data_IF_902125335164
#
_entry.id   IF_902125335164
#
_cell.length_a   1.000
_cell.length_b   1.000
_cell.length_c   1.000
_cell.angle_alpha   90.00
_cell.angle_beta   90.00
_cell.angle_gamma   90.00
#
_symmetry.space_group_name_H-M   'P 1'
#
loop_
_entity.id
_entity.type
_entity.pdbx_description
1 polymer ?
#
# COMPACT_ATOMS: atom_id res chain seq x y z
N UNK A 1 -2.21 11.39 -2.44
CA UNK A 1 -3.49 10.52 -2.10
C UNK A 1 -2.88 9.09 -2.82
N UNK A 2 -3.49 8.08 -2.60
CA UNK A 2 -3.64 6.81 -3.48
C UNK A 2 -5.06 6.96 -3.61
N UNK A 3 -5.58 6.07 -4.28
CA UNK A 3 -7.15 5.87 -4.81
C UNK A 3 -7.54 4.95 -5.92
N UNK A 4 -8.46 4.25 -6.16
CA UNK A 4 -8.50 3.10 -7.21
C UNK A 4 -9.05 3.80 -8.35
N UNK A 5 -8.82 3.43 -9.12
CA UNK A 5 -8.89 3.55 -10.82
C UNK A 5 -9.90 2.92 -11.58
N UNK A 6 -9.84 3.07 -12.68
CA UNK A 6 -10.86 2.11 -13.66
C UNK A 6 -10.27 0.92 -13.78
N UNK A 7 -11.33 -0.50 -14.19
CA UNK A 7 -10.62 -1.79 -13.85
C UNK A 7 -10.03 -2.00 -15.41
N UNK A 8 -9.49 -0.82 -16.36
CA UNK A 8 -8.98 -1.08 -17.35
C UNK A 8 -7.63 -0.63 -16.93
N UNK A 9 -6.29 -1.32 -17.17
CA UNK A 9 -4.75 -0.88 -16.92
C UNK A 9 -4.82 0.38 -17.99
N UNK A 10 -4.56 1.65 -16.77
CA UNK A 10 -4.26 2.92 -17.35
C UNK A 10 -2.44 3.18 -17.04
N UNK A 11 -1.69 3.92 -17.75
CA UNK A 11 -0.41 4.27 -17.42
C UNK A 11 -0.29 4.52 -16.22
N UNK A 12 -1.09 5.48 -15.30
CA UNK A 12 -1.07 5.80 -14.04
C UNK A 12 -1.59 4.13 -13.10
N UNK A 13 -2.16 3.39 -13.88
CA UNK A 13 -2.02 2.04 -12.47
C UNK A 13 -0.44 1.51 -12.60
N UNK A 14 0.15 1.52 -13.02
CA UNK A 14 1.35 1.22 -13.56
C UNK A 14 2.46 1.10 -12.16
N UNK A 15 3.11 0.00 -11.67
CA UNK A 15 3.66 -0.15 -10.29
C UNK A 15 4.75 -1.03 -10.59
N UNK A 16 5.93 -0.36 -10.24
CA UNK A 16 7.62 -1.09 -10.22
C UNK A 16 8.01 -1.74 -8.90
N UNK A 17 7.64 -3.07 -8.76
CA UNK A 17 8.02 -3.63 -7.69
C UNK A 17 9.12 -3.85 -7.61
N UNK A 18 10.17 -3.66 -6.41
CA UNK A 18 11.50 -3.42 -6.27
C UNK A 18 11.85 -4.36 -5.03
N UNK A 19 12.79 -4.87 -4.71
CA UNK A 19 13.26 -5.72 -3.37
C UNK A 19 14.77 -5.96 -3.64
N UNK A 20 15.46 -6.41 -2.97
CA UNK A 20 17.10 -6.62 -2.38
C UNK A 20 17.51 -7.85 -3.08
N UNK A 21 16.63 -8.40 -2.94
CA UNK A 21 17.09 -10.35 -3.34
C UNK A 21 16.35 -10.67 -5.07
N UNK A 22 16.71 -11.91 -5.29
CA UNK A 22 16.37 -12.90 -6.72
C UNK A 22 14.80 -13.37 -6.42
N UNK A 23 14.25 -13.43 -5.48
CA UNK A 23 12.96 -13.68 -5.28
C UNK A 23 12.18 -12.97 -4.77
N UNK A 24 11.05 -12.35 -4.07
CA UNK A 24 10.52 -12.41 -3.23
C UNK A 24 9.78 -12.98 -2.03
N UNK A 25 10.50 -13.54 -1.21
CA UNK A 25 9.80 -14.72 -0.51
C UNK A 25 8.96 -13.76 0.57
N UNK A 26 8.09 -14.19 1.54
CA UNK A 26 7.51 -13.95 2.65
C UNK A 26 8.05 -14.61 3.90
N UNK A 27 8.61 -14.49 4.74
CA UNK A 27 8.30 -13.01 5.40
C UNK A 27 9.84 -11.86 5.25
N UNK A 28 11.16 -12.42 4.50
CA UNK A 28 11.80 -12.09 4.80
C UNK A 28 12.02 -10.79 3.60
N UNK A 29 11.67 -10.73 3.21
CA UNK A 29 11.36 -9.77 1.78
C UNK A 29 10.30 -8.56 1.49
N UNK A 30 11.26 -7.76 2.14
CA UNK A 30 10.36 -6.25 2.11
C UNK A 30 10.37 -6.16 0.42
N UNK A 31 9.26 -5.20 0.08
CA UNK A 31 8.98 -4.91 -1.40
C UNK A 31 8.37 -3.08 -1.16
N UNK A 32 9.31 -2.34 -2.39
CA UNK A 32 8.99 -1.11 -2.83
C UNK A 32 7.64 -1.21 -3.65
N UNK A 33 6.72 -0.55 -3.89
CA UNK A 33 5.77 -0.24 -5.11
C UNK A 33 6.35 0.73 -5.77
N UNK A 34 7.01 1.27 -6.42
CA UNK A 34 7.68 2.57 -7.39
C UNK A 34 6.42 2.57 -8.62
N UNK A 35 5.73 4.04 -8.10
CA UNK A 35 4.56 4.47 -9.55
C UNK A 35 5.60 4.83 -10.89
N UNK A 36 4.92 4.21 -11.62
CA UNK A 36 5.80 4.39 -13.23
C UNK A 36 6.10 5.84 -13.31
N UNK A 37 4.93 6.45 -13.32
CA UNK A 37 4.98 8.31 -13.90
C UNK A 37 5.67 9.31 -12.93
N UNK A 38 5.05 8.92 -11.95
CA UNK A 38 5.64 10.07 -10.69
C UNK A 38 7.28 9.66 -10.33
N UNK A 39 7.79 8.15 -10.37
CA UNK A 39 8.45 7.58 -9.83
C UNK A 39 8.87 7.47 -8.56
N UNK A 40 7.43 7.65 -7.67
CA UNK A 40 7.51 7.66 -6.00
C UNK A 40 7.00 6.43 -5.92
N UNK A 41 6.74 6.30 -4.91
CA UNK A 41 6.77 5.01 -4.29
C UNK A 41 5.43 5.02 -2.44
N UNK A 42 5.06 4.04 -2.95
CA UNK A 42 3.46 3.67 -1.97
C UNK A 42 4.17 3.79 -0.81
N UNK A 43 3.67 4.91 0.07
CA UNK A 43 3.81 4.60 1.38
C UNK A 43 2.98 4.93 2.41
N UNK A 44 3.30 5.64 3.60
CA UNK A 44 2.80 6.22 4.63
C UNK A 44 3.74 7.15 5.07
N UNK A 45 3.17 8.73 5.05
CA UNK A 45 3.43 9.68 5.32
C UNK A 45 3.35 10.41 6.55
N UNK A 46 4.14 10.74 7.15
CA UNK A 46 4.19 11.10 8.54
C UNK A 46 4.60 12.84 9.12
N UNK A 47 4.38 13.03 9.88
CA UNK A 47 4.83 14.79 10.44
C UNK A 47 5.11 14.96 11.74
N UNK A 48 6.23 15.89 12.12
CA UNK A 48 6.63 15.92 13.08
C UNK A 48 5.59 16.98 14.13
N UNK A 49 5.08 16.88 15.22
CA UNK A 49 4.68 17.72 16.05
C UNK A 49 5.60 19.07 16.57
N UNK A 50 5.19 20.35 15.96
CA UNK A 50 5.74 21.42 16.12
C UNK A 50 5.68 21.24 17.65
N UNK A 51 4.69 21.44 18.33
CA UNK A 51 5.00 21.64 19.93
C UNK A 51 6.15 20.77 20.42
N UNK A 52 5.82 18.84 20.44
CA UNK A 52 6.65 18.35 20.65
C UNK A 52 7.46 17.84 19.41
N UNK A 53 8.73 18.02 19.78
CA UNK A 53 9.69 17.49 19.29
C UNK A 53 9.98 16.05 19.04
N UNK A 54 9.60 15.05 19.53
CA UNK A 54 9.96 14.06 19.43
C UNK A 54 8.57 12.74 18.93
N UNK A 55 7.41 13.82 19.13
CA UNK A 55 6.04 12.64 18.27
C UNK A 55 6.44 13.35 17.25
N UNK A 56 5.62 12.31 16.25
CA UNK A 56 4.93 12.11 15.26
C UNK A 56 4.16 11.09 15.08
N UNK A 57 3.31 12.00 14.00
CA UNK A 57 1.84 11.71 14.04
C UNK A 57 1.84 11.51 12.12
N UNK A 58 0.75 10.40 11.85
CA UNK A 58 0.47 9.77 10.39
C UNK A 58 -0.55 10.62 10.10
N UNK A 59 -0.25 10.71 8.73
CA UNK A 59 -1.66 11.28 7.77
C UNK A 59 -2.70 10.67 7.91
N UNK A 60 -3.62 11.32 8.33
CA UNK A 60 -5.15 10.90 8.37
C UNK A 60 -5.93 11.06 6.84
N UNK A 61 -6.48 9.80 6.12
CA UNK A 61 -7.23 10.06 4.97
C UNK A 61 -8.56 11.03 4.96
N UNK A 62 -9.09 11.67 3.71
CA UNK A 62 -9.61 12.88 3.83
C UNK A 62 -11.01 12.47 4.41
N UNK A 63 -11.52 10.92 4.19
CA UNK A 63 -13.25 10.48 4.50
C UNK A 63 -13.04 9.89 5.62
N UNK A 64 -12.65 8.84 5.88
CA UNK A 64 -12.59 7.41 6.96
C UNK A 64 -11.77 8.22 8.01
N UNK A 65 -10.53 9.59 8.22
CA UNK A 65 -9.62 9.59 8.78
C UNK A 65 -8.75 8.42 9.27
N UNK A 66 -8.57 6.86 8.54
CA UNK A 66 -7.46 6.21 8.76
C UNK A 66 -6.65 6.69 8.48
N UNK A 67 -5.12 5.84 8.41
CA UNK A 67 -4.10 6.07 7.64
C UNK A 67 -4.22 6.39 6.52
N UNK A 68 -3.60 7.48 5.95
CA UNK A 68 -3.64 8.22 4.56
C UNK A 68 -2.26 7.19 3.95
N UNK A 69 -2.35 6.08 2.51
CA UNK A 69 -1.66 6.07 2.11
C UNK A 69 -1.60 7.53 1.13
N UNK A 70 0.11 7.23 0.24
CA UNK A 70 -0.03 8.37 -0.75
C UNK A 70 1.55 7.86 -1.42
N UNK A 71 1.98 8.54 -2.34
CA UNK A 71 3.05 8.14 -3.50
C UNK A 71 3.89 9.17 -2.57
N UNK A 72 3.66 9.48 -1.69
CA UNK A 72 5.66 10.37 -1.13
C UNK A 72 5.38 9.26 0.53
N UNK A 73 5.44 8.38 0.59
CA UNK A 73 5.81 7.46 1.73
C UNK A 73 6.96 7.86 2.42
N UNK A 74 7.46 8.47 3.39
CA UNK A 74 8.43 7.86 4.88
C UNK A 74 8.72 6.44 4.73
N UNK A 75 7.88 5.94 5.26
CA UNK A 75 7.56 4.49 5.53
C UNK A 75 7.00 3.74 3.67
N UNK A 76 8.03 2.77 3.31
CA UNK A 76 7.27 2.61 2.38
C UNK A 76 7.95 0.83 2.25
N UNK A 77 8.31 -0.21 3.05
CA UNK A 77 8.78 -1.06 2.83
C UNK A 77 7.53 -1.73 3.38
N UNK A 78 7.08 -2.90 2.48
CA UNK A 78 5.60 -3.21 2.61
C UNK A 78 6.11 -4.49 2.67
N UNK A 79 5.32 -5.61 3.32
CA UNK A 79 5.67 -6.58 3.54
C UNK A 79 4.49 -7.80 3.07
N UNK A 80 4.63 -8.79 1.91
CA UNK A 80 3.03 -8.89 1.31
C UNK A 80 3.24 -10.58 2.14
N UNK A 81 1.82 -11.05 2.25
CA UNK A 81 1.33 -12.09 2.56
C UNK A 81 0.27 -12.77 1.73
N UNK A 82 0.49 -14.38 1.28
CA UNK A 82 -0.44 -14.94 0.69
C UNK A 82 -1.69 -15.01 1.41
N UNK A 83 -3.03 -14.25 0.66
CA UNK A 83 -4.61 -14.43 0.93
C UNK A 83 -4.57 -16.22 1.67
N UNK A 84 -3.97 -16.64 0.74
CA UNK A 84 -4.28 -18.21 0.18
C UNK A 84 -3.41 -19.17 0.37
N UNK A 85 -3.23 -20.31 1.21
CA UNK A 85 -2.04 -20.87 1.62
C UNK A 85 -1.76 -21.86 0.43
N UNK A 86 -2.75 -22.67 -0.96
CA UNK A 86 -3.06 -23.60 -1.73
C UNK A 86 -1.74 -22.81 -2.34
N UNK A 87 -1.04 -23.68 -3.16
CA UNK A 87 0.45 -23.45 -4.35
C UNK A 87 0.87 -22.34 -3.95
N UNK A 88 1.25 -21.84 -2.55
CA UNK A 88 2.60 -21.29 -2.46
C UNK A 88 4.02 -22.01 -2.17
N UNK A 89 4.69 -21.37 -3.19
CA UNK A 89 6.16 -22.74 -3.47
C UNK A 89 7.35 -21.19 -3.12
N UNK A 90 6.73 -20.60 -2.04
CA UNK A 90 7.94 -19.51 -1.54
C UNK A 90 8.31 -17.97 -2.37
N UNK A 91 7.53 -17.89 -3.50
CA UNK A 91 7.81 -16.76 -4.29
C UNK A 91 6.67 -15.51 -5.03
N UNK A 92 6.39 -14.60 -4.97
CA UNK A 92 5.64 -13.66 -4.95
C UNK A 92 5.11 -14.30 -7.01
N UNK A 93 4.19 -14.08 -7.41
CA UNK A 93 3.82 -14.86 -8.92
C UNK A 93 2.91 -13.16 -9.16
N UNK A 94 2.86 -13.69 -10.69
CA UNK A 94 1.24 -12.90 -11.38
C UNK A 94 0.14 -13.61 -11.13
N UNK A 95 -1.06 -13.37 -10.75
CA UNK A 95 -2.24 -13.75 -10.02
C UNK A 95 -2.16 -14.12 -8.76
N UNK A 96 -1.64 -13.79 -7.68
CA UNK A 96 -1.18 -14.29 -6.67
C UNK A 96 -2.39 -13.19 -5.81
N UNK A 97 -3.55 -13.24 -5.36
CA UNK A 97 -3.94 -12.83 -4.13
C UNK A 97 -2.88 -12.33 -2.68
N UNK A 98 -2.20 -11.34 -2.60
CA UNK A 98 -1.81 -10.92 -1.42
C UNK A 98 -2.67 -9.67 -0.56
N UNK A 99 -2.18 -9.87 0.98
CA UNK A 99 -2.06 -8.84 1.21
C UNK A 99 -0.99 -8.16 1.51
N UNK A 100 -0.94 -6.39 1.67
CA UNK A 100 -0.04 -6.11 1.76
C UNK A 100 0.02 -4.87 3.09
N UNK A 101 1.36 -5.43 4.00
CA UNK A 101 1.11 -4.89 4.75
C UNK A 101 2.59 -3.86 5.64
N UNK A 102 2.89 -2.97 6.56
CA UNK A 102 3.51 -2.45 6.86
C UNK A 102 3.75 -1.57 8.28
N UNK A 103 4.92 -1.48 8.50
CA UNK A 103 4.88 -0.81 10.24
C UNK A 103 5.35 0.78 10.24
N UNK A 104 4.63 1.30 11.24
CA UNK A 104 4.83 2.82 11.29
C UNK A 104 5.81 3.20 12.29
N UNK A 105 7.27 3.03 11.82
CA UNK A 105 8.38 3.36 12.16
C UNK A 105 8.73 4.57 13.44
N UNK A 106 7.78 5.60 13.24
CA UNK A 106 7.52 6.69 14.23
C UNK A 106 6.78 6.38 15.22
N UNK A 107 6.07 5.18 15.50
CA UNK A 107 5.36 5.12 16.88
C UNK A 107 5.70 3.86 17.48
N UNK A 108 5.59 4.37 19.21
CA UNK A 108 6.06 2.97 19.80
C UNK A 108 5.16 2.13 19.62
N UNK A 109 4.02 1.75 19.27
CA UNK A 109 3.71 1.03 18.72
C UNK A 109 3.69 -0.09 17.52
N UNK A 110 4.58 -0.93 17.43
CA UNK A 110 5.04 -1.81 16.63
C UNK A 110 3.74 -2.37 15.37
N UNK A 111 2.61 -2.04 15.50
CA UNK A 111 0.91 -2.36 15.03
C UNK A 111 1.45 -1.92 13.55
N UNK A 112 1.45 -3.47 12.87
CA UNK A 112 1.45 -3.62 11.59
C UNK A 112 -0.09 -3.00 10.74
N UNK A 113 0.09 -2.36 9.79
CA UNK A 113 -1.42 -2.36 9.53
C UNK A 113 -1.73 -2.59 7.90
N UNK A 114 -2.97 -2.51 7.21
CA UNK A 114 -2.69 -3.39 5.36
C UNK A 114 -3.52 -2.45 5.07
N UNK A 115 -3.01 -2.69 3.73
CA UNK A 115 -3.20 -1.64 2.62
C UNK A 115 -4.77 -2.12 2.13
N UNK A 116 -5.81 -1.25 2.22
CA UNK A 116 -7.44 -1.92 1.81
C UNK A 116 -8.23 -0.74 0.93
N UNK A 117 -9.12 -1.12 0.32
CA UNK A 117 -9.80 -0.28 -0.70
C UNK A 117 -11.49 -0.68 0.73
N UNK A 118 -12.30 0.08 -0.52
CA UNK A 118 -13.63 0.16 0.70
C UNK A 118 -14.82 0.84 -0.41
N UNK A 119 -15.94 0.48 0.01
CA UNK A 119 -17.08 0.88 -1.34
C UNK A 119 -17.26 2.31 -0.39
N UNK A 120 -16.04 3.26 -0.38
CA UNK A 120 -16.62 4.73 0.49
C UNK A 120 -15.83 5.34 -0.87
N UNK A 121 -16.71 6.60 -1.47
CA UNK A 121 -16.33 7.26 -2.24
C UNK A 121 -15.91 8.64 -1.66
N UNK A 122 -15.43 9.26 -1.77
CA UNK A 122 -14.23 10.60 -1.80
C UNK A 122 -14.71 11.67 -2.33
N UNK A 123 -15.15 12.88 -1.90
CA UNK A 123 -14.82 13.99 -2.90
C UNK A 123 -13.78 14.94 -2.68
N UNK A 124 -12.91 15.34 -3.56
CA UNK A 124 -12.27 16.62 -3.42
C UNK A 124 -12.19 17.11 -4.06
N UNK A 125 -12.72 18.78 -3.78
CA UNK A 125 -12.94 19.08 -5.11
C UNK A 125 -14.29 18.65 -6.00
N UNK A 126 -14.18 18.75 -7.49
CA UNK A 126 -14.81 18.01 -8.54
C UNK A 126 -14.46 16.75 -8.50
N UNK A 127 -13.69 16.24 -7.73
CA UNK A 127 -13.27 14.84 -7.75
C UNK A 127 -13.70 13.97 -7.12
N UNK A 128 -14.59 12.53 -7.48
CA UNK A 128 -14.97 11.40 -6.94
C UNK A 128 -14.00 10.51 -7.23
N UNK A 129 -13.79 9.98 -5.86
CA UNK A 129 -12.65 8.78 -5.90
C UNK A 129 -12.90 7.60 -4.89
N UNK A 130 -12.66 6.67 -5.23
CA UNK A 130 -12.64 5.57 -3.92
C UNK A 130 -11.26 5.60 -3.41
N UNK A 131 -11.48 5.38 -1.60
CA UNK A 131 -10.66 5.68 -0.90
C UNK A 131 -9.45 4.41 -1.07
N UNK A 132 -8.36 4.70 -0.77
CA UNK A 132 -7.02 3.60 -0.57
C UNK A 132 -6.31 4.07 0.82
N UNK A 133 -6.67 3.09 2.18
CA UNK A 133 -6.33 3.50 3.30
C UNK A 133 -5.88 2.38 4.06
N UNK A 134 -4.63 2.43 5.03
CA UNK A 134 -4.31 1.50 6.10
C UNK A 134 -4.78 1.46 7.47
N UNK A 135 -5.25 0.34 7.51
CA UNK A 135 -6.02 -0.22 9.00
C UNK A 135 -5.19 -1.34 10.03
N UNK A 136 -5.35 -1.32 11.13
CA UNK A 136 -5.21 -2.24 12.00
C UNK A 136 -5.69 -3.83 12.67
N UNK A 137 -6.86 -3.22 11.99
CA UNK A 137 -7.80 -4.77 12.33
C UNK A 137 -8.46 -4.94 10.93
N UNK A 138 -8.38 -6.18 10.91
CA UNK A 138 -8.69 -7.05 9.42
C UNK A 138 -10.80 -7.20 9.89
N UNK A 139 -10.76 -5.99 9.88
CA UNK A 139 -12.63 -6.03 9.88
C UNK A 139 -13.33 -6.55 8.50
N UNK A 140 -12.91 -7.38 7.89
CA UNK A 140 -13.67 -8.14 6.48
C UNK A 140 -13.26 -6.85 5.53
N UNK A 141 -12.75 -6.15 5.03
CA UNK A 141 -13.02 -5.19 4.08
C UNK A 141 -11.99 -5.97 3.12
N UNK A 142 -11.83 -5.33 2.06
CA UNK A 142 -10.98 -5.77 0.77
C UNK A 142 -9.77 -5.49 1.09
N UNK A 143 -9.23 -6.15 1.87
CA UNK A 143 -7.73 -6.15 1.82
C UNK A 143 -6.80 -7.26 1.15
N UNK A 144 -7.73 -7.64 0.26
CA UNK A 144 -6.74 -8.41 -0.69
C UNK A 144 -6.34 -7.79 -2.00
N UNK A 145 -5.19 -8.04 -2.53
CA UNK A 145 -4.92 -7.54 -3.49
C UNK A 145 -4.61 -8.52 -4.43
N UNK A 146 -4.83 -8.66 -5.89
CA UNK A 146 -4.02 -9.38 -7.34
C UNK A 146 -3.07 -8.47 -7.42
N UNK A 147 -1.97 -9.12 -7.96
CA UNK A 147 -0.88 -9.19 -8.56
C UNK A 147 -1.18 -9.26 -9.89
N UNK A 148 -0.77 -8.38 -10.78
CA UNK A 148 -1.14 -8.19 -12.28
C UNK A 148 0.41 -8.18 -13.18
N UNK A 149 1.61 -9.17 -13.33
CA UNK A 149 2.32 -8.63 -14.31
C UNK A 149 2.76 -8.89 -15.27
N UNK A 150 2.53 -7.21 -15.94
CA UNK A 150 2.42 -6.99 -17.57
C UNK A 150 3.83 -7.26 -18.03
N UNK A 151 3.77 -7.53 -19.00
CA UNK A 151 4.50 -8.38 -19.70
C UNK A 151 5.21 -7.22 -20.89
N UNK A 152 6.47 -7.10 -20.73
CA UNK A 152 6.74 -5.75 -21.41
C UNK A 152 6.69 -6.06 -23.20
N UNK A 153 5.86 -5.96 -23.29
CA UNK A 153 5.75 -6.06 -25.25
C UNK A 153 7.40 -5.50 -25.75
N UNK A 154 7.84 -6.61 -26.27
CA UNK A 154 9.29 -6.65 -26.58
C UNK A 154 9.24 -6.19 -27.86
#
# INVERSE_FOLDING_TARGET
MVFVGSTEPVPNSLWKIKFDKELATYPDTPINLQHIKSEMFLGLSFNRNTHYPHNYYYLRSPCTKYTEVSCNGNDKDWIFRHSKFENYDGSLKSNDTINLSIKKTKVINDKEEFLSSHDIHCSIGNYTFQEVVCLSDRLGRNEEWCIELIHGGS
#
